data_IF_765630056163
#
_entry.id   IF_765630056163
#
_cell.length_a   1.000
_cell.length_b   1.000
_cell.length_c   1.000
_cell.angle_alpha   90.00
_cell.angle_beta   90.00
_cell.angle_gamma   90.00
#
_symmetry.space_group_name_H-M   'P 1'
#
loop_
_entity.id
_entity.type
_entity.pdbx_description
1 polymer ?
#
# COMPACT_ATOMS: atom_id res chain seq x y z
N UNK A 1 -4.71 23.63 18.97
CA UNK A 1 -5.40 23.83 19.19
C UNK A 1 -6.70 22.89 18.96
N UNK A 2 -7.80 22.67 20.40
CA UNK A 2 -8.48 22.14 20.39
C UNK A 2 -9.62 21.86 19.12
N UNK A 3 -9.81 21.11 17.98
CA UNK A 3 -11.06 21.63 17.13
C UNK A 3 -12.70 21.91 17.68
N UNK A 4 -13.47 22.88 17.67
CA UNK A 4 -14.33 23.09 18.18
C UNK A 4 -15.43 21.72 18.58
N UNK A 5 -15.69 21.61 19.75
CA UNK A 5 -17.14 20.44 19.23
C UNK A 5 -18.48 20.81 18.80
N UNK A 6 -18.75 19.21 18.16
CA UNK A 6 -19.66 19.77 16.90
C UNK A 6 -21.28 20.53 17.54
N UNK A 7 -21.47 20.57 18.77
CA UNK A 7 -22.56 21.52 18.83
C UNK A 7 -22.24 23.32 19.21
N UNK A 8 -20.77 23.43 19.53
CA UNK A 8 -20.08 24.91 20.04
C UNK A 8 -20.07 25.50 18.82
N UNK A 9 -20.05 26.85 19.23
CA UNK A 9 -20.02 27.93 17.84
C UNK A 9 -18.71 27.97 17.27
N UNK A 10 -19.15 27.92 15.52
CA UNK A 10 -18.16 27.57 14.70
C UNK A 10 -17.01 28.97 14.76
N UNK A 11 -15.40 28.33 14.44
CA UNK A 11 -14.44 29.50 14.80
C UNK A 11 -14.56 30.63 13.52
N UNK A 12 -15.83 31.12 12.41
CA UNK A 12 -15.54 31.68 11.41
C UNK A 12 -16.16 32.66 11.97
N UNK A 13 -16.90 33.56 13.28
CA UNK A 13 -17.63 34.18 13.80
C UNK A 13 -18.75 34.12 13.33
N UNK A 14 -19.43 33.19 12.43
CA UNK A 14 -21.00 32.96 11.96
C UNK A 14 -21.92 33.09 12.99
N UNK A 15 -21.62 33.13 13.99
CA UNK A 15 -22.68 32.60 15.32
C UNK A 15 -22.98 31.05 15.23
N UNK A 16 -22.90 30.32 14.02
CA UNK A 16 -23.71 29.09 13.96
C UNK A 16 -22.87 27.57 14.18
N UNK A 17 -23.82 26.90 14.97
CA UNK A 17 -23.22 25.84 15.40
C UNK A 17 -22.02 25.47 14.86
N UNK A 18 -20.72 24.58 14.67
CA UNK A 18 -20.44 24.13 13.96
C UNK A 18 -20.50 23.03 13.23
N UNK A 19 -21.27 21.75 13.46
CA UNK A 19 -22.02 21.42 12.70
C UNK A 19 -22.92 22.03 11.58
N UNK A 20 -23.33 22.84 11.43
CA UNK A 20 -24.10 23.52 10.34
C UNK A 20 -23.51 24.59 9.74
N UNK A 21 -21.60 24.64 9.76
CA UNK A 21 -20.53 25.61 9.45
C UNK A 21 -19.73 24.66 8.66
N UNK A 22 -18.36 24.84 8.86
CA UNK A 22 -17.33 24.20 8.98
C UNK A 22 -16.91 22.65 9.19
N UNK A 23 -18.09 21.64 9.68
CA UNK A 23 -17.41 20.81 9.63
C UNK A 23 -17.56 19.93 8.66
N UNK A 24 -18.26 20.39 8.04
CA UNK A 24 -18.32 18.77 6.72
C UNK A 24 -17.02 19.09 5.95
N UNK A 25 -16.31 20.43 5.81
CA UNK A 25 -15.05 21.01 5.26
C UNK A 25 -13.96 20.52 5.76
N UNK A 26 -13.81 20.48 7.46
CA UNK A 26 -12.62 20.20 8.33
C UNK A 26 -12.53 18.79 8.50
N UNK A 27 -13.73 18.48 8.06
CA UNK A 27 -14.13 16.42 8.48
C UNK A 27 -13.07 16.15 7.01
N UNK A 28 -13.40 16.60 5.70
CA UNK A 28 -13.19 16.25 3.97
C UNK A 28 -12.18 16.38 4.49
N UNK A 29 -10.87 17.80 5.03
CA UNK A 29 -10.08 18.31 5.16
C UNK A 29 -8.86 17.19 5.81
N UNK A 30 -9.28 16.30 6.73
CA UNK A 30 -8.75 15.49 7.32
C UNK A 30 -8.71 13.93 6.64
N UNK A 31 -9.69 13.93 5.61
CA UNK A 31 -9.22 12.49 5.26
C UNK A 31 -8.93 12.46 3.59
N UNK A 32 -8.14 13.88 3.27
CA UNK A 32 -7.62 13.82 1.56
C UNK A 32 -6.19 13.15 1.79
N UNK A 33 -5.63 13.52 2.83
CA UNK A 33 -3.81 13.33 2.88
C UNK A 33 -3.60 11.88 3.35
N UNK A 34 -4.63 11.81 4.26
CA UNK A 34 -4.35 10.17 4.62
C UNK A 34 -4.84 9.04 3.79
N UNK A 35 -5.65 9.21 2.63
CA UNK A 35 -6.14 8.38 1.40
C UNK A 35 -4.90 8.49 0.73
N UNK A 36 -4.48 9.55 0.14
CA UNK A 36 -2.84 9.29 -0.34
C UNK A 36 -1.85 8.51 -0.02
N UNK A 37 -1.45 8.83 1.63
CA UNK A 37 -0.51 8.20 2.34
C UNK A 37 -1.22 6.31 1.95
N UNK A 38 -2.25 5.79 2.37
CA UNK A 38 -2.40 4.67 2.46
C UNK A 38 -2.60 4.20 0.92
N UNK A 39 -2.84 4.90 0.17
CA UNK A 39 -2.72 4.34 -1.14
C UNK A 39 -0.94 4.51 -1.83
N UNK A 40 -0.01 5.25 -1.79
CA UNK A 40 1.15 5.55 -1.24
C UNK A 40 1.59 4.31 -0.63
N UNK A 41 1.24 3.38 0.39
CA UNK A 41 1.98 2.11 1.28
C UNK A 41 1.31 1.20 0.09
N UNK A 42 0.05 0.94 -0.20
CA UNK A 42 -0.67 -0.24 -0.82
C UNK A 42 0.41 -0.31 -1.94
N UNK A 43 0.50 0.37 -3.03
CA UNK A 43 0.92 0.85 -3.80
C UNK A 43 2.73 0.35 -3.55
N UNK A 44 3.29 0.27 -3.25
CA UNK A 44 4.77 0.17 -2.33
C UNK A 44 4.60 -1.13 -2.36
N UNK A 45 3.61 -1.98 -1.14
CA UNK A 45 3.33 -3.05 -1.18
C UNK A 45 3.36 -3.87 -2.72
N UNK A 46 2.31 -3.41 -3.05
CA UNK A 46 2.25 -4.17 -4.76
C UNK A 46 3.62 -4.43 -5.56
N UNK A 47 4.40 -3.37 -5.17
CA UNK A 47 5.59 -3.38 -6.32
C UNK A 47 6.72 -3.87 -5.57
N UNK A 48 6.78 -4.22 -4.31
CA UNK A 48 7.70 -4.65 -3.67
C UNK A 48 7.18 -6.05 -3.52
N UNK A 49 6.15 -6.93 -4.20
CA UNK A 49 6.06 -8.14 -4.08
C UNK A 49 5.69 -8.42 -5.25
N UNK A 50 5.37 -7.75 -6.47
CA UNK A 50 5.87 -8.26 -7.80
C UNK A 50 7.53 -8.16 -8.07
N UNK A 51 8.42 -6.85 -7.37
CA UNK A 51 9.75 -7.56 -7.71
C UNK A 51 10.13 -8.55 -6.74
N UNK A 52 9.36 -9.38 -5.73
CA UNK A 52 10.24 -10.24 -4.93
C UNK A 52 9.83 -11.33 -5.90
N UNK A 53 8.50 -11.43 -6.38
CA UNK A 53 8.06 -12.65 -7.06
C UNK A 53 9.06 -12.80 -8.79
N UNK A 54 9.09 -11.74 -9.42
CA UNK A 54 10.07 -11.50 -10.29
C UNK A 54 11.57 -11.98 -10.12
N UNK A 55 12.25 -11.58 -8.97
CA UNK A 55 13.35 -11.99 -8.46
C UNK A 55 13.46 -13.53 -8.29
N UNK A 56 12.28 -14.01 -7.71
CA UNK A 56 12.36 -15.61 -7.53
C UNK A 56 11.97 -16.21 -9.00
N UNK A 57 11.51 -16.09 -9.73
CA UNK A 57 11.38 -16.21 -10.83
C UNK A 57 13.01 -16.24 -11.66
N UNK A 58 13.25 -14.79 -11.88
CA UNK A 58 14.97 -14.93 -12.35
C UNK A 58 15.68 -16.13 -11.45
N UNK A 59 15.36 -16.41 -10.28
CA UNK A 59 16.49 -17.45 -9.94
C UNK A 59 16.05 -18.95 -10.56
N UNK A 60 14.87 -19.25 -10.96
CA UNK A 60 14.01 -20.05 -11.43
C UNK A 60 14.41 -20.18 -12.95
N UNK A 61 15.05 -19.64 -13.45
CA UNK A 61 15.60 -19.79 -14.84
C UNK A 61 16.05 -21.16 -15.03
N UNK A 62 15.91 -22.25 -14.89
CA UNK A 62 16.42 -23.56 -15.34
C UNK A 62 16.59 -24.58 -14.47
N UNK A 63 15.53 -25.32 -15.09
CA UNK A 63 15.15 -26.67 -15.31
C UNK A 63 13.82 -26.85 -15.49
N UNK A 64 13.49 -27.80 -16.42
CA UNK A 64 12.25 -28.60 -16.91
C UNK A 64 12.49 -29.97 -16.01
N UNK A 65 11.71 -30.57 -16.38
CA UNK A 65 11.07 -31.58 -15.30
C UNK A 65 12.37 -32.58 -15.55
N UNK A 66 12.84 -33.06 -14.10
CA UNK A 66 14.52 -33.72 -14.69
C UNK A 66 14.28 -35.07 -15.96
N UNK A 67 14.65 -35.33 -16.79
CA UNK A 67 14.57 -36.32 -18.12
C UNK A 67 14.53 -38.00 -16.93
N UNK A 68 13.59 -38.87 -16.88
CA UNK A 68 13.46 -40.19 -16.01
C UNK A 68 15.01 -40.56 -15.76
N UNK A 69 15.27 -40.99 -14.84
CA UNK A 69 16.02 -41.95 -14.24
C UNK A 69 17.47 -40.86 -13.95
N UNK A 70 17.70 -39.44 -13.96
CA UNK A 70 18.29 -38.50 -14.04
C UNK A 70 18.72 -37.59 -12.66
N UNK A 71 19.66 -37.45 -12.38
CA UNK A 71 19.93 -36.33 -11.10
C UNK A 71 20.84 -34.93 -11.50
N UNK A 72 20.51 -34.30 -11.42
CA UNK A 72 21.04 -32.77 -11.18
C UNK A 72 22.07 -32.62 -11.02
N UNK A 73 23.04 -32.24 -10.86
CA UNK A 73 24.53 -32.45 -10.44
C UNK A 73 24.46 -30.40 -10.70
N UNK A 74 24.38 -29.99 -9.13
CA UNK A 74 24.58 -28.50 -9.13
C UNK A 74 25.64 -27.93 -9.46
N UNK A 75 27.09 -28.67 -9.29
CA UNK A 75 28.54 -28.88 -9.99
C UNK A 75 28.70 -28.01 -11.41
N UNK A 76 28.10 -29.27 -12.30
CA UNK A 76 28.42 -29.64 -13.24
C UNK A 76 27.21 -28.61 -14.31
N UNK A 77 26.27 -27.82 -13.67
CA UNK A 77 25.40 -27.96 -14.53
C UNK A 77 24.60 -28.53 -15.42
N UNK A 78 24.48 -30.16 -15.15
CA UNK A 78 23.81 -30.73 -16.06
C UNK A 78 22.94 -32.00 -15.54
N UNK A 79 22.20 -32.64 -15.86
CA UNK A 79 22.11 -34.05 -15.87
C UNK A 79 22.81 -35.00 -15.82
N UNK A 80 23.20 -36.38 -14.89
CA UNK A 80 23.63 -37.70 -15.32
C UNK A 80 22.40 -38.23 -15.71
#
# INVERSE_FOLDING_TARGET
>A
MNKPGRNEPCHCGSGKKYKHCHFKEDTKKNNSNKSLIIGGIIIVFIVVAALMAYLKSAQNGGRGPAPDGKVWSKEHGHYH
#
